data_IF_829444210089
#
_entry.id   IF_829444210089
#
_cell.length_a   1.000
_cell.length_b   1.000
_cell.length_c   1.000
_cell.angle_alpha   90.00
_cell.angle_beta   90.00
_cell.angle_gamma   90.00
#
_symmetry.space_group_name_H-M   'P 1'
#
loop_
_entity.id
_entity.type
_entity.pdbx_description
1 polymer ?
#
# COMPACT_ATOMS: atom_id res chain seq x y z
N UNK A 1 -32.82 -34.21 53.87
CA UNK A 1 -31.63 -32.95 53.28
C UNK A 1 -30.91 -33.56 52.18
N UNK A 2 -31.29 -34.25 51.48
CA UNK A 2 -30.26 -34.92 50.34
C UNK A 2 -30.64 -34.46 48.88
N UNK A 3 -31.78 -33.22 48.96
CA UNK A 3 -33.02 -33.01 47.85
C UNK A 3 -32.66 -31.43 48.04
N UNK A 4 -32.35 -30.58 48.88
CA UNK A 4 -31.88 -29.25 48.59
C UNK A 4 -30.61 -29.00 47.92
N UNK A 5 -29.93 -30.50 48.46
CA UNK A 5 -28.08 -29.91 48.16
C UNK A 5 -27.91 -30.20 46.68
N UNK A 6 -29.05 -30.67 45.87
CA UNK A 6 -28.98 -31.31 44.70
C UNK A 6 -29.00 -30.32 43.78
N UNK A 7 -30.23 -29.50 44.28
CA UNK A 7 -31.04 -28.73 43.57
C UNK A 7 -30.45 -26.88 43.44
N UNK A 8 -29.55 -26.86 44.42
CA UNK A 8 -28.13 -25.71 44.68
C UNK A 8 -27.72 -25.87 43.45
N UNK A 9 -26.55 -27.01 43.34
CA UNK A 9 -25.91 -27.25 42.98
C UNK A 9 -26.11 -26.85 41.24
N UNK A 10 -27.12 -27.67 41.11
CA UNK A 10 -28.10 -27.16 39.30
C UNK A 10 -28.50 -25.95 38.86
N UNK A 11 -28.97 -25.13 40.19
CA UNK A 11 -28.72 -23.16 39.67
C UNK A 11 -27.58 -22.86 39.49
N UNK A 12 -26.37 -22.97 39.81
CA UNK A 12 -25.13 -22.89 40.24
C UNK A 12 -24.81 -23.51 39.06
N UNK A 13 -24.84 -24.21 38.55
CA UNK A 13 -24.07 -24.77 36.95
C UNK A 13 -25.07 -23.49 35.61
N UNK A 14 -25.90 -23.94 35.81
CA UNK A 14 -26.62 -22.54 34.85
C UNK A 14 -26.78 -21.21 34.79
N UNK A 15 -26.18 -20.83 36.17
CA UNK A 15 -25.80 -19.37 35.73
C UNK A 15 -24.44 -19.64 35.20
N UNK A 16 -23.79 -20.26 35.53
CA UNK A 16 -22.30 -20.31 35.40
C UNK A 16 -21.93 -20.44 33.28
N UNK A 17 -22.89 -21.47 32.89
CA UNK A 17 -23.14 -22.03 31.56
C UNK A 17 -23.56 -20.06 30.89
N UNK A 18 -24.34 -19.40 31.39
CA UNK A 18 -25.04 -18.59 30.84
C UNK A 18 -23.87 -17.54 31.05
N UNK A 19 -22.86 -17.46 32.09
CA UNK A 19 -22.12 -16.36 31.98
C UNK A 19 -20.87 -16.61 30.99
N UNK A 20 -20.44 -18.03 30.41
CA UNK A 20 -19.44 -18.44 29.56
C UNK A 20 -20.00 -17.96 28.14
N UNK A 21 -21.24 -17.94 27.91
CA UNK A 21 -21.98 -17.77 26.93
C UNK A 21 -22.25 -16.22 26.10
N UNK A 22 -22.37 -15.66 27.45
CA UNK A 22 -22.17 -14.20 27.56
C UNK A 22 -20.78 -13.48 27.14
N UNK A 23 -19.89 -14.17 27.48
CA UNK A 23 -18.13 -14.06 27.10
C UNK A 23 -18.17 -14.18 25.73
N UNK A 24 -18.72 -15.36 25.05
CA UNK A 24 -18.44 -15.52 23.83
C UNK A 24 -19.05 -14.40 22.78
N UNK A 25 -19.81 -14.28 23.14
CA UNK A 25 -20.46 -12.93 22.11
C UNK A 25 -20.41 -11.82 22.08
N UNK A 26 -19.00 -10.97 22.89
CA UNK A 26 -18.22 -10.46 22.67
C UNK A 26 -18.16 -10.16 20.82
N UNK A 27 -18.62 -9.15 20.71
CA UNK A 27 -18.29 -8.95 19.10
C UNK A 27 -17.07 -8.74 19.28
N UNK A 28 -15.78 -9.49 18.02
CA UNK A 28 -14.63 -8.97 17.73
C UNK A 28 -14.32 -7.35 17.42
N UNK A 29 -13.76 -6.66 18.37
CA UNK A 29 -13.63 -5.68 17.96
C UNK A 29 -12.91 -5.74 17.44
N UNK A 30 -12.26 -5.55 15.77
CA UNK A 30 -11.45 -5.15 15.00
C UNK A 30 -11.64 -3.47 14.87
N UNK A 31 -10.60 -3.14 15.57
CA UNK A 31 -9.88 -1.43 15.73
C UNK A 31 -10.10 -1.32 14.33
N UNK A 32 -11.53 -0.12 14.06
CA UNK A 32 -11.38 0.61 12.50
C UNK A 32 -10.18 1.03 12.34
N UNK A 33 -9.21 0.49 11.11
CA UNK A 33 -8.50 1.20 10.60
C UNK A 33 -8.72 2.88 10.39
N UNK A 34 -8.10 3.26 11.18
CA UNK A 34 -8.27 4.80 11.03
C UNK A 34 -7.61 4.90 9.76
N UNK A 35 -8.25 5.36 8.83
CA UNK A 35 -7.95 5.83 7.42
C UNK A 35 -7.53 6.82 7.70
N UNK A 36 -6.21 7.51 7.31
CA UNK A 36 -5.78 8.73 7.70
C UNK A 36 -7.05 9.91 6.68
N UNK A 37 -7.63 10.99 7.43
CA UNK A 37 -8.79 11.85 6.59
C UNK A 37 -7.79 11.72 4.88
N UNK A 38 -8.14 11.67 4.06
CA UNK A 38 -7.44 11.46 2.68
C UNK A 38 -7.25 12.70 2.04
N UNK A 39 -8.01 14.21 2.78
CA UNK A 39 -7.03 15.26 2.31
C UNK A 39 -5.71 15.51 2.37
N UNK A 40 -5.30 14.93 3.12
CA UNK A 40 -3.76 15.29 3.79
C UNK A 40 -2.66 14.21 3.33
N UNK A 41 -3.05 13.31 2.87
CA UNK A 41 -1.93 12.08 2.05
C UNK A 41 -1.72 12.48 1.20
N UNK A 42 -2.55 12.80 -0.04
CA UNK A 42 -1.44 12.90 -1.10
C UNK A 42 -0.74 14.33 -0.51
N UNK A 43 -1.17 15.55 -0.20
CA UNK A 43 -0.01 16.62 0.12
C UNK A 43 1.10 16.08 0.89
N UNK A 44 1.14 15.04 2.41
CA UNK A 44 2.45 14.55 3.01
C UNK A 44 3.37 14.21 1.72
N UNK A 45 2.63 12.82 1.11
CA UNK A 45 3.51 12.39 -0.09
C UNK A 45 3.93 12.92 -1.17
N UNK A 46 3.25 14.00 -1.43
CA UNK A 46 3.87 15.43 -2.46
C UNK A 46 4.91 15.35 -1.88
N UNK A 47 5.32 16.29 -0.61
CA UNK A 47 6.44 16.40 0.48
C UNK A 47 7.50 15.82 0.23
N UNK A 48 6.96 15.04 1.08
CA UNK A 48 8.03 13.49 0.61
C UNK A 48 8.98 13.33 -0.80
N UNK A 49 8.30 13.33 -1.20
CA UNK A 49 8.18 13.18 -3.42
C UNK A 49 9.39 14.26 -3.30
N UNK A 50 9.31 15.76 -3.07
CA UNK A 50 9.82 16.74 -2.98
C UNK A 50 11.45 16.53 -2.17
N UNK A 51 11.13 16.82 -1.13
CA UNK A 51 12.15 16.91 0.04
C UNK A 51 12.93 15.77 -0.20
N UNK A 52 12.65 14.25 -0.61
CA UNK A 52 13.81 13.03 -0.78
C UNK A 52 14.45 13.00 -1.81
N UNK A 53 14.38 14.20 -2.80
CA UNK A 53 14.86 14.09 -4.18
C UNK A 53 14.07 12.76 -4.80
N UNK A 54 13.29 11.97 -4.18
CA UNK A 54 12.93 10.63 -5.51
C UNK A 54 12.56 10.84 -6.94
N UNK A 55 11.98 11.55 -7.21
CA UNK A 55 11.98 11.57 -8.82
C UNK A 55 13.67 11.71 -9.52
N UNK A 56 14.41 12.33 -8.95
CA UNK A 56 15.82 12.55 -9.46
C UNK A 56 16.75 11.02 -9.18
N UNK A 57 16.48 10.68 -8.27
CA UNK A 57 17.30 9.13 -7.78
C UNK A 57 16.70 8.25 -8.52
N UNK A 58 15.50 8.18 -8.77
CA UNK A 58 14.64 7.07 -10.17
C UNK A 58 14.68 7.23 -10.98
N UNK A 59 15.09 8.34 -11.57
CA UNK A 59 15.46 9.13 -13.30
C UNK A 59 16.98 8.47 -13.34
N UNK A 60 17.75 8.80 -12.10
CA UNK A 60 19.03 8.64 -12.64
C UNK A 60 19.20 7.16 -12.34
N UNK A 61 18.90 6.54 -11.41
CA UNK A 61 18.49 5.08 -11.13
C UNK A 61 18.53 4.08 -12.67
N UNK A 62 17.20 4.36 -13.22
CA UNK A 62 16.80 3.89 -14.61
C UNK A 62 17.77 4.66 -15.86
N UNK A 63 18.60 5.68 -15.81
CA UNK A 63 19.59 5.93 -16.73
C UNK A 63 20.68 4.62 -16.41
N UNK A 64 21.21 4.83 -14.94
CA UNK A 64 22.31 3.82 -14.97
C UNK A 64 21.76 2.34 -15.33
N UNK A 65 20.42 1.68 -15.33
CA UNK A 65 20.21 0.38 -15.78
C UNK A 65 19.90 0.27 -17.42
N UNK A 66 20.38 1.31 -17.99
CA UNK A 66 20.03 1.98 -19.36
C UNK A 66 18.67 2.14 -19.99
N UNK A 67 17.71 2.89 -19.16
CA UNK A 67 16.97 2.87 -19.80
C UNK A 67 16.90 4.20 -19.97
N UNK A 68 16.00 5.12 -20.96
CA UNK A 68 15.91 6.71 -21.67
C UNK A 68 14.68 7.15 -21.00
N UNK A 69 14.16 7.32 -19.76
CA UNK A 69 13.17 8.39 -18.94
C UNK A 69 13.38 9.70 -19.72
N UNK A 70 11.82 9.94 -19.55
CA UNK A 70 11.64 11.31 -19.55
C UNK A 70 12.67 12.28 -18.36
N UNK A 71 12.50 13.37 -18.21
CA UNK A 71 12.80 14.44 -17.21
C UNK A 71 11.89 14.63 -16.33
N UNK A 72 10.80 14.02 -16.00
CA UNK A 72 9.34 14.41 -15.34
C UNK A 72 8.97 12.93 -15.04
N UNK A 73 8.51 12.82 -14.06
CA UNK A 73 7.18 11.59 -13.43
C UNK A 73 5.71 12.12 -13.24
N UNK A 74 5.19 11.29 -13.54
CA UNK A 74 4.00 11.33 -13.04
C UNK A 74 3.26 10.21 -11.95
N UNK A 75 2.83 11.10 -11.42
CA UNK A 75 1.97 10.91 -10.09
C UNK A 75 0.51 10.48 -9.62
N UNK A 76 -0.13 9.65 -9.24
CA UNK A 76 -1.10 9.73 -9.01
C UNK A 76 -1.27 9.27 -7.78
N UNK A 77 -1.80 10.34 -6.54
CA UNK A 77 -1.49 9.67 -4.94
C UNK A 77 -3.41 9.51 -4.59
N UNK A 78 -3.28 8.87 -4.73
CA UNK A 78 -4.97 8.51 -3.50
C UNK A 78 -4.82 7.54 -1.96
N UNK A 79 -3.92 6.95 -1.96
CA UNK A 79 -3.72 6.45 -0.29
C UNK A 79 -2.44 5.57 -0.53
N UNK A 80 -2.37 5.00 0.52
CA UNK A 80 -1.01 3.80 0.65
C UNK A 80 -0.77 2.91 -0.28
N UNK A 81 -2.18 2.32 -0.14
CA UNK A 81 -1.93 1.20 -1.26
C UNK A 81 -2.87 1.67 -2.45
N UNK A 82 -2.56 2.66 -3.07
CA UNK A 82 -3.06 3.06 -4.61
C UNK A 82 -2.58 4.01 -5.04
N UNK A 83 -1.25 4.08 -5.51
CA UNK A 83 -0.43 4.94 -5.61
C UNK A 83 0.31 4.88 -7.02
N UNK A 84 0.18 5.80 -8.12
CA UNK A 84 0.47 5.08 -9.37
C UNK A 84 1.57 6.52 -9.55
N UNK A 85 2.91 5.35 -10.04
CA UNK A 85 3.66 6.60 -10.61
C UNK A 85 3.74 5.70 -12.37
N UNK A 86 4.11 7.42 -13.23
CA UNK A 86 3.53 6.75 -14.79
C UNK A 86 5.07 7.45 -15.25
N UNK A 87 5.67 6.42 -15.69
CA UNK A 87 6.80 6.60 -16.42
C UNK A 87 7.03 6.47 -17.91
N UNK A 88 7.85 7.54 -18.36
CA UNK A 88 7.41 7.76 -20.04
C UNK A 88 9.06 7.19 -20.47
N UNK A 89 8.85 6.02 -21.32
CA UNK A 89 10.75 5.65 -21.73
C UNK A 89 10.65 6.01 -23.42
N UNK A 90 11.92 6.31 -23.68
CA UNK A 90 12.09 6.82 -25.13
C UNK A 90 13.46 5.15 -25.67
N UNK A 91 13.52 5.28 -27.18
CA UNK A 91 14.27 4.51 -27.50
C UNK A 91 14.41 3.23 -27.11
N UNK A 92 13.54 2.81 -26.79
CA UNK A 92 12.93 0.77 -26.70
C UNK A 92 11.96 0.60 -27.52
N UNK A 93 12.13 -0.93 -28.16
CA UNK A 93 11.29 -1.71 -29.33
C UNK A 93 9.85 -1.43 -28.75
N UNK A 94 9.68 -2.03 -27.69
CA UNK A 94 8.64 -2.25 -26.56
C UNK A 94 8.98 -2.57 -25.36
N UNK A 95 7.41 -3.10 -24.83
CA UNK A 95 7.95 -2.60 -23.05
C UNK A 95 7.57 -4.16 -22.84
N UNK A 96 8.48 -4.81 -22.57
CA UNK A 96 7.96 -6.32 -22.16
C UNK A 96 7.07 -6.52 -20.36
N UNK A 97 6.86 -7.79 -20.22
CA UNK A 97 7.27 -8.13 -18.47
C UNK A 97 8.27 -7.96 -17.93
N UNK A 98 9.61 -8.02 -18.23
CA UNK A 98 10.43 -8.32 -17.78
C UNK A 98 11.01 -6.40 -17.58
N UNK A 99 11.04 -6.11 -18.70
CA UNK A 99 11.64 -4.42 -18.59
C UNK A 99 10.24 -3.71 -17.53
N UNK A 100 9.11 -4.50 -17.52
CA UNK A 100 8.16 -3.59 -16.50
C UNK A 100 8.70 -3.62 -15.20
N UNK A 101 9.05 -5.26 -14.95
CA UNK A 101 9.52 -6.20 -13.90
C UNK A 101 10.22 -5.33 -12.96
N UNK A 102 11.99 -5.10 -14.05
CA UNK A 102 12.82 -4.53 -13.42
C UNK A 102 12.69 -2.67 -13.55
N UNK A 103 11.69 -2.59 -13.79
CA UNK A 103 11.36 -0.96 -13.56
C UNK A 103 10.82 -1.10 -12.30
N UNK A 104 9.63 -1.97 -11.97
CA UNK A 104 9.16 -1.91 -10.84
C UNK A 104 10.32 -2.29 -9.39
N UNK A 105 11.08 -3.04 -9.57
CA UNK A 105 11.91 -3.03 -8.71
C UNK A 105 13.00 -2.28 -8.33
N UNK A 106 13.46 -1.49 -9.53
CA UNK A 106 14.43 -0.38 -9.51
C UNK A 106 13.65 0.81 -8.50
N UNK A 107 11.97 1.29 -8.67
CA UNK A 107 11.30 2.08 -8.14
C UNK A 107 11.18 1.64 -6.62
N UNK A 108 10.53 0.63 -6.32
CA UNK A 108 10.44 -0.41 -4.54
C UNK A 108 11.48 0.06 -4.10
N UNK A 109 12.90 -0.71 -4.39
CA UNK A 109 14.40 0.05 -3.84
C UNK A 109 14.67 1.44 -3.43
N UNK A 110 13.88 2.39 -4.12
CA UNK A 110 14.26 3.75 -4.26
C UNK A 110 13.06 4.02 -3.03
N UNK A 111 12.02 3.59 -3.14
CA UNK A 111 10.66 4.06 -2.27
C UNK A 111 11.10 3.25 -1.12
N UNK A 112 11.20 2.25 -0.54
CA UNK A 112 11.75 1.69 0.55
C UNK A 112 13.33 2.85 1.82
N UNK A 113 13.87 2.87 0.45
CA UNK A 113 15.76 3.74 1.00
C UNK A 113 15.08 5.18 1.41
N UNK A 114 13.55 5.94 0.68
CA UNK A 114 13.17 6.67 1.21
C UNK A 114 11.91 6.80 2.32
N UNK A 115 11.71 6.00 2.50
CA UNK A 115 10.69 5.41 3.88
C UNK A 115 9.37 5.92 3.21
N UNK A 116 8.95 5.56 2.16
CA UNK A 116 7.77 5.91 1.26
C UNK A 116 6.92 4.65 1.01
N UNK A 117 5.75 4.13 0.80
CA UNK A 117 5.01 3.41 0.04
C UNK A 117 5.16 2.81 -0.83
N UNK A 118 5.05 1.58 -1.69
CA UNK A 118 5.60 1.13 -3.01
C UNK A 118 4.49 1.76 -3.66
N UNK A 119 4.93 2.04 -5.04
CA UNK A 119 3.89 2.87 -6.08
C UNK A 119 3.44 1.46 -7.31
N UNK A 120 2.75 1.51 -7.84
CA UNK A 120 1.86 0.76 -8.80
C UNK A 120 3.21 1.51 -10.50
N UNK A 121 3.56 1.05 -10.77
CA UNK A 121 4.39 2.03 -11.81
C UNK A 121 4.06 1.29 -13.25
N UNK A 122 3.28 2.59 -14.11
CA UNK A 122 2.92 2.36 -15.31
C UNK A 122 4.03 2.49 -16.28
N UNK A 123 4.76 2.17 -16.93
CA UNK A 123 5.84 2.09 -17.97
C UNK A 123 4.43 2.67 -19.47
N UNK A 124 5.18 3.72 -20.11
CA UNK A 124 4.91 4.05 -21.57
C UNK A 124 5.75 4.01 -22.14
N UNK A 125 5.32 3.70 -23.67
CA UNK A 125 6.42 4.51 -24.99
C UNK A 125 6.02 5.72 -24.87
N UNK A 126 6.99 6.61 -25.43
CA UNK A 126 6.85 7.76 -26.13
C UNK A 126 6.80 7.26 -27.19
N UNK A 127 5.77 7.51 -28.53
CA UNK A 127 6.27 7.61 -29.51
C UNK A 127 6.48 8.22 -30.82
N UNK A 128 7.79 8.36 -30.97
CA UNK A 128 8.41 9.51 -31.79
C UNK A 128 8.23 10.15 -33.24
N UNK A 129 6.70 9.45 -33.18
CA UNK A 129 6.09 9.96 -34.61
C UNK A 129 5.03 11.38 -34.12
N UNK A 130 4.83 11.66 -32.83
CA UNK A 130 3.76 12.57 -32.89
C UNK A 130 4.50 14.64 -32.14
N UNK A 131 5.47 14.40 -33.52
CA UNK A 131 6.44 15.87 -33.37
C UNK A 131 6.68 16.75 -34.32
N UNK A 132 6.03 16.09 -35.54
CA UNK A 132 6.47 16.58 -36.84
C UNK A 132 5.08 17.48 -37.03
#
# INVERSE_FOLDING_TARGET
MKFLIKSSFILFFIIFISLVLFATKQPLYVPAIQTPSTTNYAEEIGDKLQTSDFTKKTIVALRAAGYSPDSTIGYLIESPTNQIMTIHLHNIDKIDKSTESEIQYIVNSIAKNNNLHNFIVNVRLVDMNLQR
#
